data_IF_513598863349
#
_entry.id   IF_513598863349
#
_cell.length_a   1.000
_cell.length_b   1.000
_cell.length_c   1.000
_cell.angle_alpha   90.00
_cell.angle_beta   90.00
_cell.angle_gamma   90.00
#
_symmetry.space_group_name_H-M   'P 1'
#
loop_
_entity.id
_entity.type
_entity.pdbx_description
1 polymer ?
#
# COMPACT_ATOMS: atom_id res chain seq x y z
N UNK A 1 -42.38 36.95 -74.43
CA UNK A 1 -42.02 37.95 -73.57
C UNK A 1 -43.06 38.44 -73.04
N UNK A 2 -43.90 39.20 -73.57
CA UNK A 2 -45.21 40.06 -73.26
C UNK A 2 -45.96 39.50 -72.49
N UNK A 3 -46.64 38.25 -72.81
CA UNK A 3 -46.75 36.58 -71.42
C UNK A 3 -46.79 36.87 -70.36
N UNK A 4 -45.42 36.91 -70.18
CA UNK A 4 -44.67 36.64 -69.19
C UNK A 4 -44.01 37.69 -68.31
N UNK A 5 -44.32 38.82 -69.17
CA UNK A 5 -44.22 40.57 -68.39
C UNK A 5 -45.43 40.38 -67.56
N UNK A 6 -47.02 40.48 -68.52
CA UNK A 6 -48.04 40.70 -67.70
C UNK A 6 -47.95 39.45 -66.50
N UNK A 7 -47.75 38.43 -66.55
CA UNK A 7 -48.13 37.11 -65.73
C UNK A 7 -47.06 37.92 -63.72
N UNK A 8 -45.82 38.25 -64.63
CA UNK A 8 -44.83 38.65 -63.30
C UNK A 8 -45.66 40.03 -62.96
N UNK A 9 -46.37 41.24 -63.35
CA UNK A 9 -47.17 41.99 -62.95
C UNK A 9 -48.32 41.74 -62.17
N UNK A 10 -49.42 41.04 -62.30
CA UNK A 10 -50.10 40.09 -62.37
C UNK A 10 -49.85 39.59 -60.89
N UNK A 11 -48.38 38.93 -60.60
CA UNK A 11 -48.10 38.76 -59.04
C UNK A 11 -47.86 39.50 -58.27
N UNK A 12 -47.23 40.81 -59.08
CA UNK A 12 -46.70 41.26 -57.84
C UNK A 12 -48.00 42.83 -57.42
N UNK A 13 -49.15 42.74 -58.19
CA UNK A 13 -49.86 43.24 -57.89
C UNK A 13 -50.83 42.53 -57.00
N UNK A 14 -50.63 40.99 -57.12
CA UNK A 14 -51.76 39.81 -56.44
C UNK A 14 -51.25 40.47 -54.29
N UNK A 15 -51.84 39.71 -53.61
CA UNK A 15 -51.36 39.80 -52.30
C UNK A 15 -50.07 38.63 -51.83
N UNK A 16 -49.06 38.85 -51.21
CA UNK A 16 -48.04 38.57 -50.87
C UNK A 16 -48.47 36.93 -49.77
N UNK A 17 -48.07 36.25 -50.07
CA UNK A 17 -47.99 34.47 -49.00
C UNK A 17 -47.74 34.74 -48.24
N UNK A 18 -48.56 33.92 -47.11
CA UNK A 18 -47.95 34.69 -45.40
C UNK A 18 -46.40 34.25 -44.94
N UNK A 19 -46.11 33.44 -45.73
CA UNK A 19 -44.11 33.54 -46.13
C UNK A 19 -43.39 34.62 -45.54
N UNK A 20 -43.94 35.67 -46.82
CA UNK A 20 -43.36 36.74 -47.27
C UNK A 20 -44.13 38.14 -46.71
N UNK A 21 -44.76 37.54 -45.47
CA UNK A 21 -45.45 38.73 -44.70
C UNK A 21 -44.46 38.31 -43.00
N UNK A 22 -44.42 39.57 -42.55
CA UNK A 22 -43.85 39.44 -41.54
C UNK A 22 -45.06 39.73 -40.02
N UNK A 23 -44.65 39.10 -39.26
CA UNK A 23 -45.38 39.29 -38.30
C UNK A 23 -47.06 38.66 -38.10
N UNK A 24 -46.64 37.49 -38.72
CA UNK A 24 -48.45 36.67 -39.05
C UNK A 24 -48.61 35.92 -37.66
N UNK A 25 -49.95 35.91 -37.25
CA UNK A 25 -50.74 35.30 -36.51
C UNK A 25 -50.89 34.07 -37.23
N UNK A 26 -52.16 33.02 -36.07
CA UNK A 26 -52.21 31.89 -36.41
C UNK A 26 -53.31 31.91 -37.54
N UNK A 27 -54.06 32.73 -37.19
CA UNK A 27 -55.63 32.61 -38.50
C UNK A 27 -55.05 33.46 -39.54
N UNK A 28 -54.01 33.82 -39.95
CA UNK A 28 -53.43 34.65 -41.21
C UNK A 28 -52.54 33.39 -41.75
N UNK A 29 -52.72 32.52 -41.62
CA UNK A 29 -52.33 31.35 -42.27
C UNK A 29 -53.06 30.47 -42.08
N UNK A 30 -53.18 29.13 -43.44
CA UNK A 30 -53.79 27.90 -43.39
C UNK A 30 -53.94 27.32 -42.18
N UNK A 31 -53.99 26.32 -41.59
CA UNK A 31 -54.45 25.44 -40.20
C UNK A 31 -53.06 24.43 -41.13
N UNK A 32 -52.40 24.34 -39.69
CA UNK A 32 -51.15 22.92 -39.80
C UNK A 32 -50.12 23.50 -41.47
N UNK A 33 -50.33 24.78 -41.91
CA UNK A 33 -49.16 24.89 -42.95
C UNK A 33 -47.74 25.18 -42.21
N UNK A 34 -47.45 25.35 -40.63
CA UNK A 34 -46.09 25.27 -39.70
C UNK A 34 -45.60 24.03 -40.16
N UNK A 35 -46.00 22.54 -40.18
CA UNK A 35 -45.50 21.51 -40.41
C UNK A 35 -45.14 21.39 -41.79
N UNK A 36 -45.78 21.80 -42.59
CA UNK A 36 -45.23 21.64 -44.07
C UNK A 36 -43.66 22.93 -44.40
N UNK A 37 -43.48 23.78 -43.51
CA UNK A 37 -42.66 24.79 -44.14
C UNK A 37 -41.36 24.18 -42.88
N UNK A 38 -39.85 24.76 -43.52
CA UNK A 38 -38.49 24.50 -42.67
C UNK A 38 -37.83 26.02 -41.74
N UNK A 39 -38.74 26.33 -40.62
CA UNK A 39 -37.85 27.36 -40.26
C UNK A 39 -37.38 27.37 -39.51
N UNK A 40 -36.55 28.06 -39.20
CA UNK A 40 -35.17 28.30 -38.18
C UNK A 40 -35.62 29.04 -36.72
N UNK A 41 -35.22 28.70 -35.88
CA UNK A 41 -35.65 29.31 -35.21
C UNK A 41 -34.69 28.63 -33.81
N UNK A 42 -34.59 29.95 -33.15
CA UNK A 42 -33.46 29.43 -31.92
C UNK A 42 -33.91 29.19 -30.30
N UNK A 43 -33.69 27.69 -30.00
CA UNK A 43 -34.00 27.34 -29.00
C UNK A 43 -33.21 27.92 -27.91
N UNK A 44 -33.63 28.09 -26.50
CA UNK A 44 -33.07 28.98 -25.13
C UNK A 44 -32.27 27.74 -24.09
N UNK A 45 -32.90 26.72 -24.23
CA UNK A 45 -32.36 25.51 -23.36
C UNK A 45 -31.90 24.59 -23.99
N UNK A 46 -30.46 23.95 -23.52
CA UNK A 46 -30.23 22.46 -24.04
C UNK A 46 -31.15 21.40 -23.68
N UNK A 47 -32.00 20.81 -24.88
CA UNK A 47 -32.62 19.66 -24.92
C UNK A 47 -31.66 18.51 -23.91
N UNK A 48 -31.62 17.86 -22.72
CA UNK A 48 -31.57 16.73 -22.11
C UNK A 48 -31.05 15.88 -22.79
N UNK A 49 -30.05 15.08 -22.63
CA UNK A 49 -29.06 14.51 -23.74
C UNK A 49 -30.09 12.89 -23.69
N UNK A 50 -29.86 12.23 -24.77
CA UNK A 50 -30.91 11.22 -24.94
C UNK A 50 -29.97 10.25 -24.47
N UNK A 51 -30.39 8.92 -23.96
CA UNK A 51 -29.36 7.86 -23.02
C UNK A 51 -29.26 7.18 -24.26
N UNK A 52 -28.31 6.98 -25.31
CA UNK A 52 -28.21 6.03 -26.24
C UNK A 52 -27.83 5.38 -25.73
N UNK A 53 -27.32 3.30 -26.66
CA UNK A 53 -26.47 2.48 -25.99
C UNK A 53 -24.58 2.86 -26.00
N UNK A 54 -24.51 3.84 -26.85
CA UNK A 54 -22.81 4.09 -27.17
C UNK A 54 -22.06 5.38 -25.44
N UNK A 55 -23.07 5.79 -25.31
CA UNK A 55 -23.22 6.38 -24.22
C UNK A 55 -22.92 5.46 -22.92
N UNK A 56 -24.14 4.65 -22.74
CA UNK A 56 -23.73 3.97 -21.76
C UNK A 56 -22.61 3.00 -21.68
N UNK A 57 -22.07 2.00 -23.00
CA UNK A 57 -20.84 1.79 -22.98
C UNK A 57 -19.48 2.94 -22.93
N UNK A 58 -19.76 3.80 -22.78
CA UNK A 58 -18.75 4.55 -22.25
C UNK A 58 -18.14 5.08 -21.57
N UNK A 59 -19.46 5.15 -20.41
CA UNK A 59 -19.88 5.05 -19.26
C UNK A 59 -19.36 3.54 -17.97
N UNK A 60 -19.76 2.68 -19.11
CA UNK A 60 -19.43 1.36 -18.05
C UNK A 60 -17.99 1.45 -18.35
N UNK A 61 -17.27 1.29 -19.85
CA UNK A 61 -16.11 1.11 -19.69
C UNK A 61 -15.37 2.17 -18.54
N UNK A 62 -15.80 3.58 -18.18
CA UNK A 62 -15.09 4.49 -17.50
C UNK A 62 -15.02 3.94 -15.85
N UNK A 63 -16.83 3.33 -16.01
CA UNK A 63 -16.41 2.74 -14.33
C UNK A 63 -15.53 1.19 -14.37
N UNK A 64 -15.43 0.57 -15.35
CA UNK A 64 -14.39 -0.71 -15.47
C UNK A 64 -13.08 0.22 -15.19
N UNK A 65 -12.64 1.08 -15.87
CA UNK A 65 -11.31 1.46 -15.35
C UNK A 65 -11.25 1.85 -14.34
N UNK A 66 -12.22 2.50 -13.51
CA UNK A 66 -12.23 3.27 -12.44
C UNK A 66 -11.84 2.20 -10.93
N UNK A 67 -12.62 0.84 -11.60
CA UNK A 67 -12.78 -0.10 -10.46
C UNK A 67 -11.44 -1.25 -10.80
N UNK A 68 -10.41 -0.97 -12.05
CA UNK A 68 -9.47 -1.32 -12.16
C UNK A 68 -8.25 -0.51 -11.31
N UNK A 69 -8.32 0.38 -10.97
CA UNK A 69 -7.26 1.76 -10.65
C UNK A 69 -7.54 1.46 -9.46
N UNK A 70 -9.16 1.51 -8.55
CA UNK A 70 -9.05 1.32 -7.57
C UNK A 70 -9.15 2.92 -6.53
N UNK A 71 -9.72 3.67 -7.99
CA UNK A 71 -9.44 5.12 -7.48
C UNK A 71 -11.46 5.28 -7.22
N UNK A 72 -11.65 5.96 -5.76
CA UNK A 72 -12.99 5.82 -5.11
C UNK A 72 -13.24 6.92 -4.53
N UNK A 73 -14.03 8.15 -4.64
CA UNK A 73 -14.05 9.34 -4.32
C UNK A 73 -15.05 9.08 -3.14
N UNK A 74 -15.46 8.08 -2.47
CA UNK A 74 -16.11 7.70 -1.44
C UNK A 74 -15.46 8.52 -0.52
N UNK A 75 -16.16 9.16 0.92
CA UNK A 75 -15.74 10.30 1.80
C UNK A 75 -15.26 8.65 3.37
N UNK A 76 -13.97 9.23 2.94
CA UNK A 76 -13.09 8.80 4.07
C UNK A 76 -13.78 8.52 5.40
N UNK A 77 -13.84 7.18 6.26
CA UNK A 77 -13.87 8.23 7.70
C UNK A 77 -12.78 8.85 8.76
N UNK A 78 -12.95 9.62 8.84
CA UNK A 78 -12.40 10.49 9.66
C UNK A 78 -12.40 9.26 11.33
N UNK A 79 -10.69 9.06 11.27
CA UNK A 79 -10.48 8.34 12.45
C UNK A 79 -10.14 9.41 13.40
N UNK A 80 -10.72 9.59 14.60
CA UNK A 80 -10.01 10.06 15.53
C UNK A 80 -8.22 9.86 16.11
N UNK A 81 -7.38 10.36 15.95
CA UNK A 81 -6.00 9.70 16.18
C UNK A 81 -6.28 9.24 17.71
N UNK A 82 -5.83 8.20 17.72
CA UNK A 82 -5.70 7.45 18.92
C UNK A 82 -4.16 8.60 19.66
N UNK A 83 -4.69 9.23 20.54
CA UNK A 83 -3.53 9.66 20.84
C UNK A 83 -3.13 8.50 21.92
N UNK A 84 -2.26 7.61 21.97
CA UNK A 84 -1.06 6.71 22.39
C UNK A 84 -0.04 7.72 23.79
N UNK A 85 -1.13 7.17 24.87
CA UNK A 85 -0.36 8.18 25.90
C UNK A 85 1.23 7.59 25.91
N UNK A 86 1.97 7.19 25.29
CA UNK A 86 3.65 6.71 25.67
C UNK A 86 3.90 6.89 24.19
N UNK A 87 3.17 7.54 22.57
CA UNK A 87 3.99 7.85 21.95
C UNK A 87 4.60 9.28 21.36
N UNK A 88 3.70 10.19 22.32
CA UNK A 88 3.93 11.63 22.04
C UNK A 88 5.45 11.99 22.81
N UNK A 89 6.36 11.27 23.36
CA UNK A 89 7.54 11.77 24.12
C UNK A 89 8.65 11.16 23.37
N UNK A 90 8.87 10.62 22.39
CA UNK A 90 9.92 10.42 21.39
C UNK A 90 10.28 11.16 20.40
N UNK A 91 10.12 12.15 20.76
CA UNK A 91 11.13 13.37 19.89
C UNK A 91 12.23 13.94 20.76
N UNK A 92 13.24 13.40 20.87
CA UNK A 92 14.42 14.08 21.80
C UNK A 92 14.77 14.67 20.94
N UNK A 93 14.72 16.10 20.70
CA UNK A 93 15.58 17.17 19.66
C UNK A 93 16.91 16.88 20.35
N UNK A 94 17.78 17.25 19.47
CA UNK A 94 19.68 16.94 19.51
C UNK A 94 19.45 18.49 19.77
N UNK A 95 20.19 19.14 20.99
CA UNK A 95 20.36 20.44 21.18
C UNK A 95 21.63 20.37 20.49
N UNK A 96 22.08 21.63 19.69
CA UNK A 96 23.04 21.66 18.99
C UNK A 96 24.20 22.75 19.60
N UNK A 97 23.43 22.81 20.65
CA UNK A 97 24.40 23.75 21.49
C UNK A 97 25.15 23.01 22.39
N UNK A 98 27.02 23.60 22.42
CA UNK A 98 28.00 23.05 22.68
C UNK A 98 27.17 22.44 24.61
N UNK A 99 28.13 21.44 25.33
CA UNK A 99 26.94 20.76 26.34
C UNK A 99 27.58 21.87 27.62
N UNK A 100 26.73 22.39 28.56
CA UNK A 100 26.80 23.13 29.88
C UNK A 100 27.71 22.38 30.63
N UNK A 101 27.60 20.56 30.42
CA UNK A 101 28.00 19.70 31.49
C UNK A 101 29.74 18.98 31.14
N UNK A 102 30.77 19.05 32.04
CA UNK A 102 31.73 18.12 31.23
C UNK A 102 31.47 16.53 30.88
N UNK A 103 32.18 16.11 30.27
CA UNK A 103 31.79 14.90 30.15
C UNK A 103 32.00 13.63 31.66
N UNK A 104 32.90 13.87 32.38
CA UNK A 104 32.84 13.41 33.68
C UNK A 104 31.59 13.45 34.20
N UNK A 105 30.72 14.57 34.19
CA UNK A 105 29.51 15.03 34.90
C UNK A 105 28.75 14.12 34.35
N UNK A 106 28.65 14.44 32.84
CA UNK A 106 27.44 13.27 32.32
C UNK A 106 27.88 11.78 33.37
N UNK A 107 28.89 11.39 33.14
CA UNK A 107 28.54 9.46 33.35
C UNK A 107 28.44 9.81 34.78
N UNK A 108 28.72 10.72 35.82
CA UNK A 108 28.19 10.86 36.68
C UNK A 108 26.92 10.66 37.30
N UNK A 109 26.25 11.37 36.65
CA UNK A 109 24.48 11.90 36.31
C UNK A 109 24.10 10.35 35.77
N UNK A 110 24.70 9.99 35.07
CA UNK A 110 23.99 8.93 34.72
C UNK A 110 24.26 7.72 35.14
N UNK A 111 25.14 7.62 35.85
CA UNK A 111 25.52 6.79 37.04
C UNK A 111 24.68 6.40 38.19
N UNK A 112 24.39 7.96 38.41
CA UNK A 112 23.29 8.07 39.40
C UNK A 112 21.83 7.87 39.21
N UNK A 113 21.31 8.21 37.63
CA UNK A 113 20.23 7.97 37.00
C UNK A 113 20.22 6.40 36.73
N UNK A 114 20.80 5.40 36.66
CA UNK A 114 20.90 4.46 36.47
C UNK A 114 20.64 3.64 37.63
N UNK A 115 21.34 3.64 39.21
CA UNK A 115 20.77 3.59 40.03
C UNK A 115 19.54 4.02 40.88
N UNK A 116 18.90 4.96 40.44
CA UNK A 116 17.49 5.17 40.40
C UNK A 116 17.07 5.01 39.15
N UNK A 117 16.27 3.72 39.73
CA UNK A 117 15.46 3.02 38.78
C UNK A 117 14.23 3.79 39.01
N UNK A 118 13.49 4.37 37.79
CA UNK A 118 12.89 5.53 37.39
C UNK A 118 13.08 6.71 38.03
N UNK A 119 13.42 7.40 37.01
CA UNK A 119 12.93 8.97 36.27
C UNK A 119 12.20 8.83 35.70
N UNK A 120 10.88 9.20 36.20
CA UNK A 120 9.53 9.90 35.42
C UNK A 120 10.53 11.09 34.65
N UNK A 121 10.52 11.35 33.14
CA UNK A 121 10.71 11.93 32.06
C UNK A 121 10.06 13.44 32.95
N UNK A 122 10.67 13.98 33.65
CA UNK A 122 10.24 15.56 34.86
C UNK A 122 9.49 16.06 32.99
N UNK A 123 8.24 16.15 33.06
CA UNK A 123 7.64 17.68 32.55
C UNK A 123 8.12 18.81 32.53
N UNK A 124 8.06 19.53 31.77
CA UNK A 124 8.66 20.98 31.92
C UNK A 124 7.51 21.35 33.17
N UNK A 125 8.07 22.39 33.73
CA UNK A 125 7.60 22.88 34.81
C UNK A 125 6.42 23.94 34.43
N UNK A 126 6.79 24.55 33.30
CA UNK A 126 6.15 25.69 32.80
C UNK A 126 4.74 24.63 32.34
N UNK A 127 4.97 23.70 31.77
CA UNK A 127 3.84 22.95 31.48
C UNK A 127 3.11 22.21 32.72
N UNK A 128 3.61 21.99 33.85
CA UNK A 128 2.50 21.97 34.94
C UNK A 128 2.11 22.84 35.64
N UNK A 129 2.69 24.18 35.64
CA UNK A 129 2.29 25.38 36.01
C UNK A 129 0.97 25.79 35.02
N UNK A 130 1.29 25.73 33.75
CA UNK A 130 -0.29 26.10 32.75
C UNK A 130 -1.21 25.16 33.11
N UNK A 131 -0.87 23.98 33.25
CA UNK A 131 -2.13 22.65 33.43
C UNK A 131 -2.81 23.25 34.79
N UNK A 132 -1.91 23.47 35.55
CA UNK A 132 -2.51 23.85 36.68
C UNK A 132 -3.59 25.36 37.00
N UNK A 133 -3.22 26.43 36.42
CA UNK A 133 -3.77 27.25 35.92
C UNK A 133 -4.57 27.55 35.08
N UNK A 134 -4.67 26.42 34.06
CA UNK A 134 -5.57 25.92 33.12
C UNK A 134 -7.13 25.04 34.25
N UNK A 135 -6.82 24.58 34.81
CA UNK A 135 -7.80 23.65 35.80
C UNK A 135 -7.91 24.76 36.45
N UNK A 136 -7.72 25.40 37.08
CA UNK A 136 -8.37 26.81 38.38
C UNK A 136 -9.16 27.86 37.33
N UNK A 137 -8.97 28.29 36.07
CA UNK A 137 -9.59 28.71 35.40
C UNK A 137 -11.02 28.40 34.92
N UNK A 138 -10.85 27.15 34.30
CA UNK A 138 -11.86 26.42 34.10
C UNK A 138 -12.88 26.34 35.25
N UNK A 139 -12.38 25.72 36.44
CA UNK A 139 -13.40 25.52 37.27
C UNK A 139 -13.86 27.10 38.04
N UNK A 140 -13.37 27.75 37.71
CA UNK A 140 -14.20 29.11 37.64
C UNK A 140 -15.17 29.50 36.49
N UNK A 141 -14.75 29.24 35.45
CA UNK A 141 -15.85 29.71 34.39
C UNK A 141 -17.21 28.88 34.35
N UNK A 142 -16.67 27.40 34.95
CA UNK A 142 -17.66 26.33 35.17
C UNK A 142 -18.57 26.59 35.87
N UNK A 143 -18.73 27.01 36.87
CA UNK A 143 -19.04 27.55 37.96
C UNK A 143 -19.78 28.97 37.72
N UNK A 144 -19.01 29.82 37.11
CA UNK A 144 -20.13 31.18 36.43
C UNK A 144 -20.86 30.75 35.72
N UNK A 145 -21.08 29.86 34.58
CA UNK A 145 -21.99 29.58 33.45
C UNK A 145 -22.97 28.15 34.25
N UNK A 146 -22.81 28.58 35.47
CA UNK A 146 -24.16 26.96 36.49
C UNK A 146 -23.38 25.82 36.31
N UNK A 147 -22.53 25.57 35.53
CA UNK A 147 -22.56 24.31 35.01
C UNK A 147 -22.63 23.90 33.29
N UNK A 148 -23.53 24.57 33.00
CA UNK A 148 -24.03 24.55 31.86
C UNK A 148 -22.71 24.86 30.65
N UNK A 149 -22.01 23.75 30.34
CA UNK A 149 -20.50 23.90 29.80
C UNK A 149 -20.94 22.24 28.82
N UNK A 150 -19.67 22.64 27.92
CA UNK A 150 -19.67 21.50 27.21
C UNK A 150 -17.91 20.42 28.03
N UNK A 151 -18.49 19.47 28.48
CA UNK A 151 -17.84 18.72 28.94
C UNK A 151 -16.43 18.31 28.57
N UNK A 152 -15.19 18.43 29.45
CA UNK A 152 -13.47 18.05 28.62
C UNK A 152 -14.36 16.62 27.72
N UNK A 153 -13.18 16.66 26.84
CA UNK A 153 -13.02 15.52 26.02
C UNK A 153 -12.16 14.84 26.79
N UNK A 154 -12.42 12.90 26.80
CA UNK A 154 -11.80 12.20 27.08
C UNK A 154 -10.63 11.85 26.61
N UNK A 155 -9.51 12.50 27.56
CA UNK A 155 -8.35 12.25 27.40
C UNK A 155 -8.15 10.56 28.00
N UNK A 156 -6.93 9.99 26.97
CA UNK A 156 -6.75 8.76 27.46
C UNK A 156 -6.05 8.41 28.64
N UNK A 157 -6.65 8.44 29.93
CA UNK A 157 -6.33 8.07 31.35
C UNK A 157 -5.88 6.66 31.63
N UNK A 158 -4.29 6.12 31.95
CA UNK A 158 -4.17 5.07 32.61
C UNK A 158 -4.23 4.82 33.80
N UNK A 159 -5.41 3.76 34.35
CA UNK A 159 -4.99 4.09 35.95
C UNK A 159 -4.99 2.44 35.98
N UNK A 160 -3.41 2.29 36.86
CA UNK A 160 -3.17 1.04 37.60
C UNK A 160 -3.55 0.93 38.77
N UNK A 161 -4.68 -0.49 38.40
CA UNK A 161 -5.34 -0.80 39.43
C UNK A 161 -4.23 -2.23 40.07
N UNK A 162 -4.62 -1.87 41.48
CA UNK A 162 -3.82 -2.65 42.43
C UNK A 162 -4.58 -3.95 42.94
N UNK A 163 -4.22 -5.41 42.73
CA UNK A 163 -5.49 -6.83 43.75
C UNK A 163 -5.43 -6.59 44.93
N UNK A 164 -6.23 -5.60 45.19
CA UNK A 164 -6.27 -5.35 46.91
C UNK A 164 -8.26 -5.40 47.52
N UNK A 165 -8.83 -5.97 48.55
CA UNK A 165 -9.42 -6.66 48.78
C UNK A 165 -10.45 -5.06 48.74
N UNK A 166 -11.93 -5.47 48.15
CA UNK A 166 -12.76 -4.22 48.02
C UNK A 166 -13.09 -3.37 49.09
N UNK A 167 -12.84 -4.13 50.67
CA UNK A 167 -13.22 -3.59 51.78
C UNK A 167 -11.93 -2.45 51.99
N UNK A 168 -10.64 -2.31 51.06
CA UNK A 168 -9.60 -1.50 51.40
C UNK A 168 -10.01 -0.17 50.77
N UNK A 169 -10.95 -0.31 49.78
CA UNK A 169 -11.48 1.18 48.72
C UNK A 169 -12.62 1.87 49.50
N UNK A 170 -13.18 0.98 50.58
CA UNK A 170 -14.63 1.21 51.34
C UNK A 170 -14.35 2.28 52.42
N UNK A 171 -15.26 2.76 52.55
CA UNK A 171 -15.28 3.88 53.78
C UNK A 171 -15.28 3.06 54.74
N UNK A 172 -14.67 3.70 55.87
CA UNK A 172 -14.45 2.96 56.92
C UNK A 172 -15.93 3.15 57.70
N UNK A 173 -16.94 2.22 57.87
CA UNK A 173 -18.28 2.22 58.26
C UNK A 173 -17.68 0.52 58.70
N UNK A 174 -18.67 0.51 60.06
CA UNK A 174 -18.77 -0.79 61.28
C UNK A 174 -19.81 -1.85 59.89
N UNK A 175 -20.40 -1.73 59.49
CA UNK A 175 -21.37 -2.75 58.00
C UNK A 175 -20.03 -3.17 57.12
N UNK A 176 -19.71 -3.90 56.73
CA UNK A 176 -18.43 -3.76 55.53
C UNK A 176 -19.75 -4.65 54.84
N UNK A 177 -19.91 -4.66 53.46
CA UNK A 177 -21.14 -5.44 52.48
C UNK A 177 -20.12 -6.26 51.58
N UNK A 178 -18.89 -6.15 51.46
CA UNK A 178 -18.37 -6.98 50.18
C UNK A 178 -17.07 -7.68 50.78
N UNK A 179 -16.83 -9.14 50.20
CA UNK A 179 -15.23 -9.71 50.23
C UNK A 179 -14.73 -9.80 48.81
N UNK A 180 -15.47 -9.02 48.06
CA UNK A 180 -14.43 -9.43 46.78
C UNK A 180 -13.27 -8.69 46.56
N UNK A 181 -12.29 -9.46 45.65
CA UNK A 181 -11.11 -8.56 45.40
C UNK A 181 -11.54 -7.76 44.13
N UNK A 182 -10.78 -6.63 44.11
CA UNK A 182 -11.34 -5.44 42.92
C UNK A 182 -10.43 -5.90 41.35
N UNK A 183 -9.72 -6.43 41.43
CA UNK A 183 -9.54 -7.78 40.06
C UNK A 183 -10.10 -9.02 39.49
N UNK A 184 -10.45 -8.95 38.43
CA UNK A 184 -11.32 -10.09 37.94
C UNK A 184 -10.42 -11.21 38.40
N UNK A 185 -11.05 -12.70 37.52
CA UNK A 185 -9.91 -13.49 37.93
C UNK A 185 -9.43 -13.72 36.10
N UNK A 186 -10.32 -13.01 35.38
CA UNK A 186 -9.57 -13.04 33.63
C UNK A 186 -8.49 -11.65 33.76
N UNK A 187 -8.62 -10.66 34.57
CA UNK A 187 -7.42 -10.03 34.59
C UNK A 187 -6.42 -10.54 35.49
N UNK A 188 -6.60 -11.41 36.65
CA UNK A 188 -5.16 -12.04 36.95
C UNK A 188 -4.77 -13.28 36.01
N UNK A 189 -5.90 -13.63 35.07
CA UNK A 189 -5.12 -15.19 34.34
C UNK A 189 -6.21 -15.00 33.11
N UNK A 190 -5.90 -14.75 32.10
CA UNK A 190 -6.25 -14.66 30.79
C UNK A 190 -7.39 -16.04 30.50
N UNK A 191 -8.30 -16.05 29.75
CA UNK A 191 -8.96 -17.00 29.28
C UNK A 191 -8.16 -17.82 28.09
N UNK A 192 -7.94 -19.22 28.62
CA UNK A 192 -7.86 -20.11 27.64
C UNK A 192 -8.77 -20.06 26.86
N UNK A 193 -9.28 -19.58 25.41
CA UNK A 193 -10.12 -19.95 24.86
C UNK A 193 -9.79 -21.55 24.23
N UNK A 194 -10.56 -22.52 24.34
CA UNK A 194 -10.69 -23.63 24.19
C UNK A 194 -9.62 -24.15 24.99
N UNK A 195 -9.86 -26.04 24.91
CA UNK A 195 -8.97 -26.98 25.78
C UNK A 195 -7.36 -26.75 25.34
N UNK A 196 -6.14 -26.28 25.89
CA UNK A 196 -5.00 -27.13 25.83
C UNK A 196 -4.94 -28.59 24.78
N UNK A 197 -5.08 -28.46 23.98
CA UNK A 197 -4.48 -29.56 22.98
C UNK A 197 -2.92 -29.68 22.95
N UNK A 198 -2.28 -30.83 23.12
CA UNK A 198 -0.93 -31.02 22.43
C UNK A 198 -0.89 -31.06 21.07
N UNK A 199 0.40 -30.67 19.98
CA UNK A 199 0.02 -31.24 18.87
C UNK A 199 -0.06 -32.68 18.37
N UNK A 200 -0.06 -33.40 19.23
CA UNK A 200 0.08 -35.35 19.36
C UNK A 200 -1.38 -35.33 19.05
N UNK A 201 -2.04 -34.57 20.10
CA UNK A 201 -3.32 -35.22 20.24
C UNK A 201 -4.53 -34.10 19.36
N UNK A 202 -4.24 -33.07 18.82
CA UNK A 202 -4.60 -32.22 17.86
C UNK A 202 -4.88 -33.19 16.90
N UNK A 203 -6.08 -33.19 16.29
CA UNK A 203 -6.64 -34.40 15.37
C UNK A 203 -6.18 -33.50 13.66
N UNK A 204 -6.40 -34.06 12.51
CA UNK A 204 -6.15 -33.72 11.09
C UNK A 204 -7.62 -32.45 11.15
N UNK A 205 -8.81 -32.38 11.04
CA UNK A 205 -9.40 -31.04 11.24
C UNK A 205 -8.66 -30.21 12.60
N UNK A 206 -8.69 -30.16 13.84
CA UNK A 206 -7.67 -29.39 13.96
C UNK A 206 -7.05 -28.81 13.40
N UNK A 207 -5.99 -29.20 13.19
CA UNK A 207 -4.81 -28.73 12.77
C UNK A 207 -5.27 -27.77 11.27
N UNK A 208 -6.18 -28.19 10.48
CA UNK A 208 -7.02 -27.34 9.07
C UNK A 208 -7.49 -25.96 9.53
N UNK A 209 -8.16 -26.14 11.06
CA UNK A 209 -9.23 -25.21 11.69
C UNK A 209 -7.92 -24.70 12.08
N UNK A 210 -7.04 -24.51 12.71
CA UNK A 210 -6.07 -23.61 13.28
C UNK A 210 -5.19 -23.14 12.05
N UNK A 211 -4.75 -23.72 11.02
CA UNK A 211 -3.99 -23.27 9.70
C UNK A 211 -4.97 -22.12 9.09
N UNK A 212 -5.84 -22.31 9.01
CA UNK A 212 -7.32 -21.49 8.47
C UNK A 212 -7.23 -19.96 9.19
N UNK A 213 -7.77 -19.91 10.69
CA UNK A 213 -7.55 -19.20 11.95
C UNK A 213 -6.46 -18.40 11.45
N UNK A 214 -4.69 -19.13 11.67
CA UNK A 214 -3.96 -18.53 11.38
C UNK A 214 -3.04 -17.65 9.90
N UNK A 215 -3.77 -17.92 8.97
CA UNK A 215 -4.34 -17.32 7.21
C UNK A 215 -4.85 -16.23 7.40
N UNK A 216 -6.18 -16.18 7.82
CA UNK A 216 -6.93 -15.07 8.29
C UNK A 216 -6.46 -14.05 9.11
N UNK A 217 -6.12 -14.38 10.35
CA UNK A 217 -5.14 -13.25 10.78
C UNK A 217 -4.17 -12.30 10.07
N UNK A 218 -3.19 -13.78 9.39
CA UNK A 218 -2.19 -13.17 8.58
C UNK A 218 -2.74 -11.70 7.55
N UNK A 219 -3.77 -12.78 6.50
CA UNK A 219 -4.61 -11.79 5.71
C UNK A 219 -4.89 -10.27 6.11
N UNK A 220 -5.59 -10.79 7.39
CA UNK A 220 -6.05 -9.09 7.77
C UNK A 220 -4.57 -8.47 8.28
N UNK A 221 -4.08 -8.69 9.15
CA UNK A 221 -2.76 -7.80 9.26
C UNK A 221 -1.94 -7.37 8.07
N UNK A 222 -2.02 -8.37 6.92
CA UNK A 222 -0.96 -7.78 5.72
C UNK A 222 -2.16 -6.91 5.01
N UNK A 223 -3.69 -6.86 4.59
CA UNK A 223 -4.42 -5.74 4.41
C UNK A 223 -4.32 -4.68 5.25
N UNK A 224 -4.02 -4.44 6.55
CA UNK A 224 -3.87 -3.35 7.11
C UNK A 224 -2.55 -3.02 7.12
N UNK A 225 -1.16 -3.79 7.25
CA UNK A 225 -0.32 -2.62 6.68
C UNK A 225 0.04 -2.51 5.28
N UNK A 226 -0.97 -2.92 4.44
CA UNK A 226 -1.17 -2.28 3.15
C UNK A 226 -1.80 -0.96 2.69
N UNK A 227 -2.72 -0.83 3.86
CA UNK A 227 -3.53 0.38 4.16
C UNK A 227 -3.32 1.05 4.62
N UNK A 228 -2.51 1.19 5.39
CA UNK A 228 -1.18 2.06 6.37
C UNK A 228 -0.47 2.82 5.36
N UNK A 229 0.34 1.90 4.55
CA UNK A 229 1.28 1.92 3.65
C UNK A 229 1.05 3.28 2.91
N UNK A 230 -0.37 2.65 2.05
CA UNK A 230 -0.82 3.61 1.04
C UNK A 230 -1.47 4.66 1.83
N UNK A 231 -1.78 4.88 3.13
CA UNK A 231 -2.26 5.96 3.77
C UNK A 231 -0.78 6.90 3.86
N UNK A 232 0.34 6.52 4.07
CA UNK A 232 1.78 6.76 4.31
C UNK A 232 1.91 7.46 3.14
N UNK A 233 1.57 6.94 1.58
CA UNK A 233 1.95 7.36 0.60
C UNK A 233 1.18 8.48 -0.34
N UNK A 234 0.31 8.26 0.15
CA UNK A 234 -0.57 9.50 -0.43
C UNK A 234 -0.48 11.12 0.66
N UNK A 235 -0.01 10.68 1.56
CA UNK A 235 0.28 12.08 3.01
C UNK A 235 2.03 12.28 2.56
N UNK A 236 2.69 11.39 1.82
CA UNK A 236 4.15 11.97 2.01
C UNK A 236 4.09 11.50 -0.21
N UNK A 237 3.73 12.12 -1.08
CA UNK A 237 4.01 11.28 -2.27
C UNK A 237 5.82 11.70 -2.69
N UNK A 238 5.92 10.32 -2.82
CA UNK A 238 7.72 10.26 -3.59
C UNK A 238 8.70 9.65 -2.52
N UNK A 239 9.76 9.81 -2.78
CA UNK A 239 11.06 9.17 -2.65
C UNK A 239 11.75 9.78 -1.30
N UNK A 240 10.82 10.87 -0.93
CA UNK A 240 11.09 11.70 0.63
C UNK A 240 10.77 11.01 1.86
N UNK A 241 10.31 9.70 1.83
CA UNK A 241 9.52 8.95 2.85
C UNK A 241 10.98 8.07 3.46
N UNK A 242 11.49 8.03 4.91
CA UNK A 242 12.40 6.94 4.65
C UNK A 242 12.70 5.34 4.52
N UNK A 243 10.83 5.07 4.14
CA UNK A 243 10.87 3.42 4.21
C UNK A 243 10.64 3.63 2.90
N UNK A 244 10.45 4.45 2.47
CA UNK A 244 10.28 3.94 0.40
C UNK A 244 11.27 3.66 -0.34
N UNK A 245 12.21 4.48 0.07
CA UNK A 245 13.47 3.89 -0.73
C UNK A 245 13.59 2.06 -0.45
N UNK A 246 13.90 2.07 0.75
CA UNK A 246 14.73 0.64 1.24
C UNK A 246 13.40 -0.41 1.21
N UNK A 247 12.25 -0.06 1.10
CA UNK A 247 11.18 -0.85 0.22
C UNK A 247 11.47 -0.87 -1.43
N UNK A 248 11.47 -0.16 -2.02
CA UNK A 248 11.74 -0.14 -3.63
C UNK A 248 13.06 -1.15 -3.38
N UNK A 249 13.82 -1.04 -2.67
CA UNK A 249 15.67 -1.96 -2.68
C UNK A 249 15.15 -3.05 -2.22
N UNK A 250 14.17 -3.29 -1.27
CA UNK A 250 13.78 -4.85 -1.07
C UNK A 250 12.85 -5.51 -1.82
N UNK A 251 12.18 -4.96 -2.88
CA UNK A 251 11.37 -5.05 -3.80
C UNK A 251 11.92 -5.87 -4.86
N UNK A 252 13.02 -4.64 -5.80
CA UNK A 252 14.17 -5.10 -6.04
C UNK A 252 14.89 -6.42 -5.96
N UNK A 253 15.01 -6.13 -4.86
CA UNK A 253 15.88 -7.27 -4.22
C UNK A 253 15.59 -9.00 -4.13
N UNK A 254 13.89 -8.82 -3.55
CA UNK A 254 13.01 -9.75 -4.40
C UNK A 254 12.83 -10.30 -5.43
N UNK A 255 12.67 -9.37 -6.39
CA UNK A 255 12.38 -9.74 -7.96
C UNK A 255 14.39 -10.34 -7.76
N UNK A 256 15.11 -9.92 -8.04
CA UNK A 256 16.05 -10.13 -7.82
C UNK A 256 16.57 -11.70 -7.86
N UNK A 257 16.08 -12.31 -6.55
CA UNK A 257 16.26 -13.28 -6.54
C UNK A 257 15.19 -14.12 -6.69
N UNK A 258 14.34 -13.60 -7.51
CA UNK A 258 13.02 -14.58 -8.06
C UNK A 258 13.61 -15.58 -9.40
N UNK A 259 13.78 -16.89 -9.60
CA UNK A 259 14.10 -17.41 -10.49
C UNK A 259 13.93 -17.41 -12.28
N UNK A 260 13.29 -16.54 -12.39
CA UNK A 260 12.30 -16.02 -13.56
C UNK A 260 12.38 -14.67 -14.13
N UNK A 261 13.02 -13.91 -13.02
CA UNK A 261 13.63 -12.61 -13.34
C UNK A 261 14.60 -11.79 -14.05
N UNK A 262 14.91 -11.32 -14.99
CA UNK A 262 16.06 -10.72 -16.02
C UNK A 262 16.97 -8.81 -14.93
N UNK A 263 16.79 -9.28 -13.50
CA UNK A 263 16.94 -7.62 -13.14
C UNK A 263 18.13 -8.15 -12.04
N UNK A 264 19.17 -7.67 -12.57
CA UNK A 264 20.89 -7.94 -11.84
C UNK A 264 21.11 -6.74 -10.44
N UNK A 265 20.70 -6.91 -9.76
CA UNK A 265 20.87 -5.87 -8.91
C UNK A 265 22.78 -5.91 -8.55
N UNK A 266 23.45 -5.23 -9.31
CA UNK A 266 24.59 -4.76 -8.91
C UNK A 266 24.57 -4.12 -7.77
N UNK A 267 25.43 -4.83 -6.58
CA UNK A 267 25.79 -4.05 -5.40
C UNK A 267 27.03 -4.11 -5.72
N UNK A 268 27.12 -2.53 -5.55
CA UNK A 268 28.27 -2.33 -5.24
C UNK A 268 28.85 -2.19 -4.22
N UNK A 269 29.87 -3.55 -3.89
CA UNK A 269 30.60 -4.16 -2.90
C UNK A 269 31.78 -2.98 -3.18
N UNK A 270 31.50 -2.70 -2.04
CA UNK A 270 33.45 -1.63 -2.14
C UNK A 270 34.48 -2.23 -1.68
N UNK A 271 34.68 -3.12 -3.01
CA UNK A 271 35.87 -3.94 -3.58
C UNK A 271 37.62 -2.70 -2.53
N UNK A 272 36.89 -2.31 -2.08
CA UNK A 272 38.04 -1.09 -1.16
C UNK A 272 37.82 -1.60 0.16
N UNK A 273 36.75 -2.03 0.54
CA UNK A 273 37.13 -2.22 1.98
C UNK A 273 37.28 -3.84 2.79
N UNK A 274 37.69 -4.78 1.44
CA UNK A 274 37.76 -5.79 1.97
C UNK A 274 39.23 -6.28 2.71
N UNK A 275 39.88 -5.40 2.52
CA UNK A 275 41.26 -5.73 3.03
C UNK A 275 42.23 -5.05 4.14
N UNK A 276 40.97 -4.48 5.06
CA UNK A 276 41.28 -3.52 6.15
C UNK A 276 41.45 -4.57 7.33
N UNK A 277 41.12 -5.97 6.76
CA UNK A 277 41.27 -7.02 8.11
C UNK A 277 42.55 -7.58 7.71
N UNK A 278 43.06 -8.39 8.51
CA UNK A 278 44.07 -9.54 8.03
C UNK A 278 43.31 -10.95 7.55
N UNK A 279 42.68 -11.23 8.52
CA UNK A 279 41.66 -12.14 8.36
C UNK A 279 41.60 -12.72 6.85
N UNK A 280 40.77 -11.69 6.32
CA UNK A 280 40.35 -11.35 4.95
C UNK A 280 41.29 -11.80 3.52
N UNK A 281 42.51 -10.72 4.13
CA UNK A 281 43.42 -10.97 3.35
C UNK A 281 44.32 -12.16 3.39
N UNK A 282 44.56 -13.13 4.16
CA UNK A 282 45.12 -14.57 4.43
C UNK A 282 44.37 -15.33 3.68
N UNK A 283 42.84 -15.11 4.62
CA UNK A 283 42.09 -16.04 3.46
C UNK A 283 42.08 -16.17 1.84
N UNK A 284 41.75 -14.72 1.21
CA UNK A 284 41.90 -14.91 0.20
C UNK A 284 43.29 -15.21 -0.85
N UNK A 285 44.56 -15.20 -0.40
CA UNK A 285 45.81 -15.79 -0.52
C UNK A 285 45.91 -17.05 -0.14
N UNK A 286 44.94 -17.70 0.70
CA UNK A 286 45.14 -19.12 0.64
C UNK A 286 43.94 -19.78 -0.22
N UNK A 287 43.21 -18.83 -0.64
CA UNK A 287 42.49 -19.41 -1.71
C UNK A 287 42.90 -19.23 -3.11
N UNK A 288 43.52 -18.35 -3.74
CA UNK A 288 44.52 -17.98 -4.40
C UNK A 288 45.47 -19.12 -4.87
N UNK A 289 46.32 -19.20 -3.84
CA UNK A 289 47.17 -20.20 -3.76
C UNK A 289 46.79 -22.09 -3.88
N UNK A 290 45.54 -21.81 -3.55
CA UNK A 290 44.83 -23.25 -3.59
C UNK A 290 44.15 -23.74 -4.94
N UNK A 291 43.41 -22.60 -5.81
CA UNK A 291 43.17 -22.09 -7.17
C UNK A 291 44.04 -22.45 -7.38
N UNK A 292 45.65 -21.92 -7.90
CA UNK A 292 46.43 -22.07 -8.36
C UNK A 292 47.34 -23.48 -8.62
N UNK A 293 47.28 -24.28 -7.27
CA UNK A 293 47.47 -25.57 -6.83
C UNK A 293 46.66 -26.30 -7.57
N UNK A 294 45.14 -26.68 -7.39
CA UNK A 294 44.46 -27.17 -8.13
C UNK A 294 44.60 -26.80 -10.00
N UNK A 295 44.75 -25.72 -10.35
CA UNK A 295 44.90 -25.71 -12.11
C UNK A 295 46.19 -26.73 -12.46
N UNK A 296 47.34 -26.47 -11.52
CA UNK A 296 48.51 -27.19 -11.54
C UNK A 296 48.05 -28.37 -11.92
N UNK A 297 47.71 -29.50 -10.32
CA UNK A 297 47.28 -30.49 -10.33
C UNK A 297 46.40 -30.69 -11.83
N UNK A 298 45.28 -30.39 -12.34
CA UNK A 298 44.27 -30.54 -13.52
C UNK A 298 45.58 -30.69 -14.53
N UNK A 299 46.30 -29.77 -14.41
CA UNK A 299 47.06 -29.71 -15.80
C UNK A 299 48.31 -30.92 -15.71
N UNK A 300 48.75 -31.19 -14.89
CA UNK A 300 49.74 -32.86 -14.47
C UNK A 300 48.88 -33.54 -14.75
N UNK A 301 47.82 -33.72 -14.56
CA UNK A 301 46.75 -35.04 -14.86
C UNK A 301 45.98 -34.53 -16.37
N UNK A 302 46.18 -34.03 -17.23
CA UNK A 302 46.04 -33.54 -18.80
C UNK A 302 46.91 -34.17 -19.47
N UNK A 303 48.60 -33.62 -18.83
CA UNK A 303 49.61 -34.27 -19.53
C UNK A 303 49.82 -35.86 -19.19
N UNK A 304 49.71 -36.10 -18.13
CA UNK A 304 49.75 -37.55 -18.03
C UNK A 304 48.71 -38.39 -18.63
N UNK A 305 48.02 -37.66 -19.08
CA UNK A 305 46.45 -38.61 -20.13
C UNK A 305 46.87 -38.01 -21.30
N UNK A 306 47.56 -37.11 -21.80
CA UNK A 306 47.88 -37.06 -23.19
C UNK A 306 49.16 -37.79 -23.49
N UNK A 307 50.03 -37.87 -22.52
CA UNK A 307 51.48 -39.55 -22.48
C UNK A 307 50.76 -40.50 -22.26
N UNK A 308 49.98 -40.81 -21.70
CA UNK A 308 49.27 -41.86 -21.61
C UNK A 308 48.08 -42.42 -22.79
N UNK A 309 47.78 -41.57 -23.30
CA UNK A 309 47.48 -41.56 -24.82
C UNK A 309 48.45 -41.75 -26.02
N UNK A 310 49.56 -41.11 -25.76
CA UNK A 310 50.52 -41.17 -26.62
C UNK A 310 51.51 -42.59 -26.48
N UNK A 311 51.34 -42.71 -25.38
CA UNK A 311 52.00 -44.43 -25.12
C UNK A 311 51.13 -45.42 -25.73
N UNK A 312 49.54 -45.13 -25.77
CA UNK A 312 48.74 -46.46 -26.48
C UNK A 312 48.49 -46.35 -27.47
N UNK A 313 49.03 -45.26 -28.13
CA UNK A 313 48.76 -45.04 -29.74
C UNK A 313 49.93 -45.55 -30.77
N UNK A 314 50.89 -46.22 -29.64
CA UNK A 314 52.51 -46.23 -29.99
C UNK A 314 52.50 -47.59 -31.11
N UNK A 315 51.50 -48.13 -31.92
CA UNK A 315 51.90 -49.47 -32.52
C UNK A 315 50.26 -49.30 -33.21
N UNK A 316 50.72 -50.05 -34.62
CA UNK A 316 49.90 -50.06 -35.90
C UNK A 316 49.33 -48.69 -36.37
N UNK A 317 50.48 -48.47 -37.89
CA UNK A 317 50.16 -47.56 -38.57
C UNK A 317 48.54 -48.06 -39.52
N UNK A 318 47.89 -46.92 -40.00
CA UNK A 318 46.89 -46.84 -41.03
C UNK A 318 46.87 -45.77 -41.73
N UNK A 319 47.20 -45.33 -43.23
CA UNK A 319 46.64 -45.03 -43.86
C UNK A 319 44.95 -44.47 -44.12
N UNK A 320 44.88 -43.50 -44.98
CA UNK A 320 43.69 -42.69 -45.26
C UNK A 320 42.38 -42.90 -45.90
N UNK A 321 41.47 -42.73 -45.65
CA UNK A 321 39.96 -42.22 -46.77
C UNK A 321 39.42 -41.14 -46.16
N UNK A 322 39.68 -39.98 -46.95
CA UNK A 322 38.71 -38.57 -46.57
C UNK A 322 36.97 -38.61 -46.84
N UNK A 323 36.37 -37.67 -45.81
CA UNK A 323 35.66 -37.14 -46.64
C UNK A 323 35.36 -35.71 -45.87
N UNK A 324 34.85 -34.36 -46.53
CA UNK A 324 35.06 -33.22 -46.23
C UNK A 324 34.26 -32.88 -45.98
N UNK A 325 33.96 -31.17 -45.52
CA UNK A 325 32.58 -30.72 -45.32
C UNK A 325 32.23 -29.93 -43.60
N UNK A 326 32.03 -28.89 -43.42
CA UNK A 326 32.98 -27.60 -43.56
C UNK A 326 32.58 -26.57 -42.57
N UNK A 327 33.69 -25.57 -42.53
CA UNK A 327 33.75 -24.59 -41.11
C UNK A 327 32.47 -23.32 -41.29
N UNK A 328 32.59 -23.68 -40.09
CA UNK A 328 31.91 -21.42 -40.42
C UNK A 328 32.07 -20.67 -39.09
N UNK A 329 32.72 -19.78 -40.02
CA UNK A 329 33.84 -18.82 -39.19
C UNK A 329 32.65 -17.75 -38.48
N UNK A 330 33.13 -17.15 -37.16
CA UNK A 330 32.75 -16.36 -36.65
C UNK A 330 32.75 -15.00 -37.34
N UNK A 331 31.66 -14.38 -37.42
CA UNK A 331 31.70 -12.75 -37.83
C UNK A 331 31.07 -12.21 -36.37
N UNK A 332 30.93 -10.87 -36.08
CA UNK A 332 30.08 -9.72 -35.28
C UNK A 332 29.34 -9.18 -35.36
N UNK A 333 28.08 -8.96 -34.89
CA UNK A 333 26.93 -7.71 -35.26
C UNK A 333 26.39 -7.61 -34.13
N UNK A 334 26.59 -6.22 -34.39
CA UNK A 334 25.97 -5.38 -33.04
C UNK A 334 24.38 -4.97 -33.94
N UNK A 335 23.06 -5.23 -33.80
CA UNK A 335 21.89 -4.77 -33.94
C UNK A 335 21.30 -4.59 -32.83
N UNK A 336 20.63 -3.41 -32.47
CA UNK A 336 19.46 -3.05 -32.01
C UNK A 336 18.16 -3.63 -32.14
N UNK A 337 17.43 -3.86 -31.49
CA UNK A 337 16.00 -4.39 -31.69
C UNK A 337 14.85 -3.80 -31.07
N UNK A 338 13.88 -2.85 -31.44
CA UNK A 338 12.86 -2.34 -31.21
C UNK A 338 11.88 -3.36 -31.00
N UNK A 339 10.84 -3.34 -30.14
CA UNK A 339 9.64 -4.13 -29.91
C UNK A 339 8.99 -5.16 -30.99
N UNK A 340 8.32 -6.40 -30.24
CA UNK A 340 7.17 -6.79 -30.52
C UNK A 340 7.03 -7.97 -29.64
N UNK A 341 6.47 -8.35 -28.93
CA UNK A 341 4.79 -8.69 -28.70
C UNK A 341 4.81 -10.21 -28.44
N UNK A 342 4.25 -10.10 -27.35
CA UNK A 342 4.25 -12.42 -26.64
C UNK A 342 2.76 -11.99 -26.50
N UNK A 343 1.80 -12.81 -26.87
CA UNK A 343 1.03 -13.29 -26.21
C UNK A 343 0.82 -14.43 -24.93
N UNK A 344 0.24 -13.66 -24.12
CA UNK A 344 -0.48 -14.32 -23.15
C UNK A 344 -1.57 -15.19 -23.45
N UNK A 345 -0.95 -16.74 -22.86
CA UNK A 345 -2.26 -17.35 -22.96
C UNK A 345 -3.16 -17.23 -21.39
N UNK A 346 -4.43 -16.98 -21.98
CA UNK A 346 -5.69 -17.00 -20.78
C UNK A 346 -5.65 -18.66 -20.19
N UNK A 347 -5.49 -18.87 -18.61
CA UNK A 347 -5.99 -19.87 -17.43
C UNK A 347 -7.23 -19.04 -17.11
N UNK A 348 -8.43 -19.32 -17.68
CA UNK A 348 -9.27 -19.30 -16.88
C UNK A 348 -9.76 -19.88 -15.87
N UNK A 349 -10.32 -18.88 -14.36
CA UNK A 349 -10.94 -19.83 -13.36
C UNK A 349 -12.16 -19.89 -13.10
N UNK A 350 -12.51 -20.87 -13.47
CA UNK A 350 -13.70 -21.85 -13.10
C UNK A 350 -14.83 -21.03 -12.77
N UNK A 351 -16.03 -21.06 -13.76
CA UNK A 351 -17.42 -20.51 -13.15
C UNK A 351 -18.06 -22.08 -11.99
N UNK A 352 -18.24 -20.92 -10.59
CA UNK A 352 -19.03 -21.40 -9.75
C UNK A 352 -20.49 -21.11 -9.73
N UNK A 353 -21.43 -22.08 -10.26
CA UNK A 353 -22.54 -22.18 -10.35
C UNK A 353 -22.91 -21.90 -8.64
N UNK A 354 -23.51 -20.56 -8.59
CA UNK A 354 -24.19 -20.11 -6.89
C UNK A 354 -26.10 -20.37 -7.27
N UNK A 355 -26.62 -21.37 -7.20
CA UNK A 355 -28.02 -21.47 -6.59
C UNK A 355 -28.66 -20.40 -6.56
N UNK A 356 -29.54 -19.56 -6.62
CA UNK A 356 -30.63 -18.90 -6.06
C UNK A 356 -31.28 -19.26 -4.40
N UNK A 357 -31.23 -18.67 -3.23
CA UNK A 357 -31.95 -19.11 -2.42
C UNK A 357 -32.75 -17.67 -2.34
N UNK A 358 -34.02 -17.30 -2.83
CA UNK A 358 -34.51 -16.54 -2.16
C UNK A 358 -35.19 -15.86 -0.84
N UNK A 359 -34.93 -15.05 -0.28
CA UNK A 359 -35.57 -15.16 1.09
C UNK A 359 -36.42 -13.42 1.11
N UNK A 360 -37.64 -13.93 0.82
CA UNK A 360 -38.86 -12.66 0.72
C UNK A 360 -38.90 -11.78 2.32
N UNK A 361 -38.36 -10.75 2.74
CA UNK A 361 -39.20 -10.22 3.64
C UNK A 361 -39.80 -9.30 3.11
N UNK A 362 -41.35 -9.83 3.54
CA UNK A 362 -42.56 -9.09 3.18
C UNK A 362 -42.69 -8.41 4.85
N UNK A 363 -42.99 -7.54 5.17
CA UNK A 363 -43.52 -6.78 5.86
C UNK A 363 -45.17 -6.90 5.97
N UNK A 364 -45.93 -7.04 6.96
CA UNK A 364 -47.28 -7.26 7.24
C UNK A 364 -47.41 -6.97 8.89
#
# INVERSE_FOLDING_TARGET
LKKKITEMELKLLAEKPWQLKGEVNAGKRPENSLLQENLQFEYTTRLPPEITEETTKTLEDLIKQRIKDKAWDDVERKVKQTENPFEFKKRITLDQEKSKMSLGEIYEQEYLKQQQTEQVEKTDPDHDSIKKMMTSLFIKLDALSNFHYTPKHAAPEVHIITNQPSIAMEEVAPVAVSDAKLLAPEEIKDKVKGEMKGDSEKTKSDRLRERQKKKKEKRIKRKEKDQRQKLIEKLNPGLGNKYSKDRALRELEKESKAPSSHVTLLKDTKEKSGLTSSKNFFSQLQEEVSAGIKSKQAEKRRLKYRHWLDNICGQHSSRPVDQELPRATRDSVVMEAVGRGEKEARLLPRVADFEGKSNDWHTS
#
